data_IF_595707669686
#
_entry.id   IF_595707669686
#
_cell.length_a   1.000
_cell.length_b   1.000
_cell.length_c   1.000
_cell.angle_alpha   90.00
_cell.angle_beta   90.00
_cell.angle_gamma   90.00
#
_symmetry.space_group_name_H-M   'P 1'
#
loop_
_entity.id
_entity.type
_entity.pdbx_description
1 polymer ?
#
# COMPACT_ATOMS: atom_id res chain seq x y z
N UNK A 1 -34.91 49.57 -24.94
CA UNK A 1 -35.36 50.17 -26.31
C UNK A 1 -35.63 48.56 -26.91
N UNK A 2 -37.18 48.89 -27.00
CA UNK A 2 -38.17 48.62 -27.92
C UNK A 2 -37.18 47.69 -29.22
N UNK A 3 -37.53 46.54 -29.91
CA UNK A 3 -38.51 46.42 -31.29
C UNK A 3 -39.23 45.35 -31.11
N UNK A 4 -40.58 45.54 -31.59
CA UNK A 4 -41.56 44.45 -31.81
C UNK A 4 -41.49 44.43 -33.73
N UNK A 5 -41.37 43.23 -34.20
CA UNK A 5 -42.40 43.01 -35.44
C UNK A 5 -43.22 41.68 -35.49
N UNK A 6 -44.71 42.02 -35.52
CA UNK A 6 -45.30 41.43 -35.97
C UNK A 6 -45.61 40.94 -37.98
N UNK A 7 -45.85 39.71 -38.14
CA UNK A 7 -46.92 39.57 -39.63
C UNK A 7 -47.02 38.08 -39.47
N UNK A 8 -47.98 37.61 -39.44
CA UNK A 8 -49.41 37.69 -39.89
C UNK A 8 -49.23 36.22 -40.97
N UNK A 9 -49.84 35.07 -41.02
CA UNK A 9 -51.03 34.38 -41.74
C UNK A 9 -51.06 34.38 -43.01
N UNK A 10 -50.71 32.98 -43.81
CA UNK A 10 -51.31 32.43 -45.01
C UNK A 10 -51.60 31.17 -45.00
N UNK A 11 -53.22 30.65 -44.88
CA UNK A 11 -54.02 29.61 -44.92
C UNK A 11 -54.08 29.35 -46.58
N UNK A 12 -53.94 28.18 -47.27
CA UNK A 12 -54.39 27.78 -47.73
C UNK A 12 -54.60 25.68 -47.40
N UNK A 13 -55.91 25.62 -48.01
CA UNK A 13 -56.73 24.36 -48.10
C UNK A 13 -56.65 23.99 -49.29
N UNK A 14 -55.64 22.68 -49.17
CA UNK A 14 -56.15 21.59 -50.63
C UNK A 14 -56.66 20.49 -49.93
N UNK A 15 -57.45 19.94 -50.16
CA UNK A 15 -58.10 18.62 -50.30
C UNK A 15 -57.59 17.59 -51.39
N UNK A 16 -56.87 16.91 -50.86
CA UNK A 16 -56.75 15.32 -51.78
C UNK A 16 -57.01 14.52 -51.60
N UNK A 17 -58.15 13.68 -51.50
CA UNK A 17 -58.62 12.12 -51.45
C UNK A 17 -57.55 11.08 -52.23
N UNK A 18 -56.81 10.17 -52.21
CA UNK A 18 -56.65 9.47 -52.67
C UNK A 18 -56.76 8.17 -51.58
N UNK A 19 -57.00 7.39 -52.55
CA UNK A 19 -57.36 5.67 -52.33
C UNK A 19 -56.77 4.98 -51.29
N UNK A 20 -56.99 4.48 -50.12
CA UNK A 20 -56.23 3.28 -49.44
C UNK A 20 -56.32 1.68 -49.81
N UNK A 21 -55.54 1.53 -50.63
CA UNK A 21 -55.26 -0.22 -50.73
C UNK A 21 -54.90 -0.65 -49.59
N UNK A 22 -55.63 -1.76 -49.26
CA UNK A 22 -55.89 -2.25 -47.99
C UNK A 22 -54.67 -3.96 -47.74
N UNK A 23 -53.79 -3.48 -48.73
CA UNK A 23 -52.84 -4.56 -49.21
C UNK A 23 -51.59 -4.29 -47.98
N UNK A 24 -51.74 -2.76 -48.27
CA UNK A 24 -49.62 -2.33 -47.45
C UNK A 24 -50.12 -2.27 -46.29
N UNK A 25 -51.01 -1.81 -45.61
CA UNK A 25 -51.18 -1.36 -44.22
C UNK A 25 -50.40 -2.89 -42.98
N UNK A 26 -50.76 -3.97 -43.34
CA UNK A 26 -50.17 -5.57 -42.68
C UNK A 26 -48.85 -5.85 -42.78
N UNK A 27 -48.33 -5.22 -43.62
CA UNK A 27 -46.77 -5.37 -44.03
C UNK A 27 -46.01 -4.20 -43.09
N UNK A 28 -46.53 -3.09 -43.23
CA UNK A 28 -45.71 -1.83 -42.30
C UNK A 28 -46.19 -1.81 -40.37
N UNK A 29 -47.04 -2.64 -40.03
CA UNK A 29 -47.47 -3.07 -38.74
C UNK A 29 -46.56 -4.29 -38.23
N UNK A 30 -45.92 -5.16 -39.51
CA UNK A 30 -45.10 -6.25 -38.58
C UNK A 30 -43.53 -6.21 -38.69
N UNK A 31 -43.49 -4.74 -39.44
CA UNK A 31 -42.07 -4.10 -39.71
C UNK A 31 -41.89 -3.20 -38.72
N UNK A 32 -42.70 -2.80 -38.30
CA UNK A 32 -43.01 -1.90 -36.85
C UNK A 32 -42.58 -2.54 -35.44
N UNK A 33 -43.65 -3.64 -35.20
CA UNK A 33 -43.72 -4.91 -34.27
C UNK A 33 -41.84 -5.47 -33.86
N UNK A 34 -41.48 -5.69 -35.32
CA UNK A 34 -40.17 -6.35 -35.39
C UNK A 34 -38.88 -5.12 -35.19
N UNK A 35 -38.89 -3.99 -35.40
CA UNK A 35 -37.83 -2.86 -34.81
C UNK A 35 -38.42 -3.08 -33.13
N UNK A 36 -39.56 -2.59 -32.93
CA UNK A 36 -39.68 -2.92 -30.94
C UNK A 36 -39.14 -3.80 -30.49
N UNK A 37 -39.11 -5.23 -30.94
CA UNK A 37 -38.61 -6.23 -30.34
C UNK A 37 -36.97 -5.94 -30.26
N UNK A 38 -35.97 -5.43 -31.29
CA UNK A 38 -35.17 -5.17 -31.14
C UNK A 38 -34.22 -3.95 -30.49
N UNK A 39 -35.34 -3.16 -29.85
CA UNK A 39 -34.82 -2.14 -28.89
C UNK A 39 -35.07 -3.14 -27.27
N UNK A 40 -35.73 -3.80 -27.17
CA UNK A 40 -35.70 -4.42 -25.62
C UNK A 40 -34.87 -5.65 -25.27
N UNK A 41 -33.67 -5.94 -26.55
CA UNK A 41 -32.68 -6.68 -25.86
C UNK A 41 -31.28 -6.29 -25.23
N UNK A 42 -30.97 -5.23 -25.25
CA UNK A 42 -30.00 -4.57 -24.42
C UNK A 42 -30.24 -3.42 -23.27
N UNK A 43 -30.44 -3.91 -21.66
CA UNK A 43 -30.75 -3.54 -20.81
C UNK A 43 -30.15 -4.78 -20.09
N UNK A 44 -29.31 -5.84 -19.64
CA UNK A 44 -28.70 -6.23 -19.06
C UNK A 44 -27.80 -5.64 -18.13
N UNK A 45 -27.82 -4.37 -17.48
CA UNK A 45 -27.44 -4.16 -16.56
C UNK A 45 -26.83 -5.43 -15.27
N UNK A 46 -25.78 -6.12 -16.16
CA UNK A 46 -24.88 -7.00 -15.10
C UNK A 46 -24.94 -5.98 -13.83
N UNK A 47 -25.34 -7.13 -12.66
CA UNK A 47 -24.91 -6.35 -11.76
C UNK A 47 -23.63 -6.29 -11.28
N UNK A 48 -22.96 -4.89 -11.48
CA UNK A 48 -21.37 -5.08 -10.59
C UNK A 48 -21.35 -6.19 -9.74
N UNK A 49 -20.72 -6.69 -9.83
CA UNK A 49 -20.50 -7.71 -8.50
C UNK A 49 -19.64 -7.02 -7.55
N UNK A 50 -20.01 -5.99 -6.58
CA UNK A 50 -19.14 -5.76 -6.21
C UNK A 50 -17.58 -6.56 -5.60
N UNK A 51 -16.78 -6.02 -5.45
CA UNK A 51 -15.49 -6.97 -5.54
C UNK A 51 -15.48 -6.93 -4.12
N UNK A 52 -14.99 -8.50 -3.40
CA UNK A 52 -15.08 -8.55 -2.16
C UNK A 52 -13.86 -7.48 -1.53
N UNK A 53 -13.68 -7.02 -0.20
CA UNK A 53 -12.38 -6.20 0.16
C UNK A 53 -11.61 -6.80 0.70
N UNK A 54 -10.57 -7.15 0.82
CA UNK A 54 -9.70 -7.43 1.61
C UNK A 54 -9.16 -5.70 2.24
N UNK A 55 -9.18 -6.08 4.02
CA UNK A 55 -7.57 -4.92 4.33
C UNK A 55 -7.07 -5.63 4.56
N UNK A 56 -5.61 -4.54 4.66
CA UNK A 56 -4.25 -4.75 5.22
C UNK A 56 -3.80 -3.52 5.66
N UNK A 57 -2.51 -4.46 6.66
CA UNK A 57 -2.15 -3.07 7.95
C UNK A 57 -1.28 -2.25 7.07
N UNK A 58 -0.91 -2.02 6.21
CA UNK A 58 0.13 -0.91 5.55
C UNK A 58 0.49 -1.00 4.15
N UNK A 59 0.80 0.09 3.35
CA UNK A 59 0.99 0.74 2.20
C UNK A 59 1.64 -0.51 1.31
N UNK A 60 2.94 -0.57 1.87
CA UNK A 60 3.52 -1.88 1.42
C UNK A 60 2.68 -2.98 0.92
N UNK A 61 2.27 -3.58 1.83
CA UNK A 61 1.66 -4.54 2.02
C UNK A 61 0.14 -4.65 1.19
N UNK A 62 0.06 -3.90 0.90
CA UNK A 62 -1.65 -2.93 -0.21
C UNK A 62 -0.39 -3.78 -1.11
N UNK A 63 0.68 -2.87 -2.02
CA UNK A 63 1.12 -3.13 -3.12
C UNK A 63 1.39 -4.71 -3.59
N UNK A 64 1.94 -5.41 -2.19
CA UNK A 64 1.90 -7.33 -2.55
C UNK A 64 0.67 -7.28 -2.78
N UNK A 65 -0.40 -6.97 -2.07
CA UNK A 65 -1.60 -8.32 -2.15
C UNK A 65 -2.16 -7.21 -3.33
N UNK A 66 -2.58 -6.24 -3.94
CA UNK A 66 -3.19 -5.85 -5.06
C UNK A 66 -2.20 -6.13 -6.11
N UNK A 67 -1.06 -6.63 -6.42
CA UNK A 67 0.07 -7.09 -7.66
C UNK A 67 -0.56 -8.39 -7.68
N UNK A 68 -1.05 -9.14 -6.66
CA UNK A 68 -0.86 -11.17 -6.59
C UNK A 68 -2.45 -11.35 -6.97
N UNK A 69 -3.08 -10.52 -5.85
CA UNK A 69 -4.98 -10.24 -6.26
C UNK A 69 -5.69 -9.64 -7.23
N UNK A 70 -4.67 -8.89 -8.48
CA UNK A 70 -5.46 -8.32 -9.49
C UNK A 70 -6.86 -7.47 -9.21
N UNK A 71 -7.50 -8.12 -10.15
CA UNK A 71 -9.19 -7.45 -10.57
C UNK A 71 -9.82 -8.30 -9.29
N UNK A 72 -9.49 -9.34 -8.74
CA UNK A 72 -10.53 -9.93 -8.43
C UNK A 72 -10.95 -9.53 -6.31
N UNK A 73 -9.90 -8.43 -6.13
CA UNK A 73 -10.78 -7.98 -5.08
C UNK A 73 -10.40 -6.49 -5.00
N UNK A 74 -10.63 -5.78 -3.81
CA UNK A 74 -10.45 -4.62 -3.40
C UNK A 74 -9.98 -4.89 -2.38
N UNK A 75 -8.30 -4.03 -2.00
CA UNK A 75 -7.53 -4.06 -1.51
C UNK A 75 -7.50 -2.35 -0.64
N UNK A 76 -7.80 -2.45 0.87
CA UNK A 76 -7.66 -0.96 1.46
C UNK A 76 -6.40 -1.10 2.72
N UNK A 77 -5.65 -0.48 2.99
CA UNK A 77 -4.53 -0.16 4.16
C UNK A 77 -5.57 0.27 4.81
N UNK A 78 -5.26 -0.36 6.19
CA UNK A 78 -5.74 0.52 7.60
C UNK A 78 -4.98 1.84 7.98
N UNK A 79 -3.63 1.84 7.79
CA UNK A 79 -2.71 2.51 8.43
C UNK A 79 -2.71 3.74 7.16
N UNK A 80 -3.61 4.60 7.24
CA UNK A 80 -3.12 5.82 6.10
C UNK A 80 -1.70 6.21 5.78
N UNK A 81 -1.47 6.84 4.47
CA UNK A 81 -0.62 7.23 4.18
C UNK A 81 0.00 8.81 5.00
N UNK A 82 1.03 8.48 5.28
CA UNK A 82 1.72 9.65 6.50
C UNK A 82 1.61 9.70 7.25
N UNK A 83 0.69 8.38 7.96
CA UNK A 83 0.76 8.24 9.45
C UNK A 83 1.69 7.13 9.81
N UNK A 84 2.08 7.56 10.81
CA UNK A 84 2.96 6.22 12.03
C UNK A 84 2.44 4.87 12.08
N UNK A 85 2.56 3.90 11.90
CA UNK A 85 2.17 2.71 12.13
C UNK A 85 2.19 2.47 13.85
N UNK A 86 3.24 2.45 14.33
CA UNK A 86 3.64 2.05 15.37
C UNK A 86 2.67 2.76 16.60
N UNK A 87 2.09 4.00 16.38
CA UNK A 87 1.22 4.99 17.35
C UNK A 87 0.10 5.18 16.73
N UNK A 88 -0.38 4.40 15.36
CA UNK A 88 -1.90 5.24 14.63
C UNK A 88 -3.10 4.34 15.73
N UNK A 89 -3.99 5.27 15.49
CA UNK A 89 -5.36 4.83 16.17
C UNK A 89 -6.72 4.88 15.05
N UNK A 90 -6.98 3.75 14.60
CA UNK A 90 -8.17 3.58 13.80
C UNK A 90 -9.11 4.61 14.02
N UNK A 91 -9.75 5.52 13.04
CA UNK A 91 -11.13 6.06 13.16
C UNK A 91 -12.44 4.95 13.08
N UNK A 92 -13.64 5.58 13.87
CA UNK A 92 -15.01 4.80 13.83
C UNK A 92 -15.20 4.27 12.67
N UNK A 93 -14.98 5.38 11.14
CA UNK A 93 -14.79 4.91 9.81
C UNK A 93 -14.31 4.01 9.26
N UNK A 94 -13.23 3.64 9.74
CA UNK A 94 -12.14 2.52 9.06
C UNK A 94 -12.83 1.30 9.87
N UNK A 95 -13.39 0.87 11.12
CA UNK A 95 -13.58 0.28 11.68
C UNK A 95 -14.93 -0.29 11.40
N UNK A 96 -15.50 0.64 11.12
CA UNK A 96 -17.11 0.26 10.26
C UNK A 96 -16.83 -0.54 8.55
N UNK A 97 -15.86 0.60 7.97
CA UNK A 97 -15.15 -0.15 6.80
C UNK A 97 -14.57 -1.89 7.00
N UNK A 98 -13.66 -1.60 7.87
CA UNK A 98 -13.16 -3.11 8.10
C UNK A 98 -14.31 -4.41 8.61
N UNK A 99 -15.12 -3.89 8.93
CA UNK A 99 -16.32 -5.06 8.86
C UNK A 99 -16.88 -5.17 7.64
N UNK A 100 -16.61 -4.59 6.93
CA UNK A 100 -16.97 -4.90 5.72
C UNK A 100 -16.07 -5.59 4.90
N UNK A 101 -15.21 -6.02 5.19
CA UNK A 101 -13.91 -6.66 4.88
C UNK A 101 -14.12 -8.20 4.65
N UNK A 102 -13.65 -9.31 3.84
CA UNK A 102 -13.71 -10.07 4.30
C UNK A 102 -12.25 -11.18 4.96
N UNK A 103 -11.33 -10.22 5.05
CA UNK A 103 -10.33 -10.88 5.44
C UNK A 103 -9.45 -9.38 5.53
N UNK A 104 -8.54 -10.03 6.91
CA UNK A 104 -7.32 -8.85 7.64
C UNK A 104 -6.06 -9.65 6.97
N UNK A 105 -5.18 -9.26 5.80
CA UNK A 105 -3.55 -9.79 5.70
C UNK A 105 -3.08 -8.59 6.94
N UNK A 106 -2.21 -8.98 7.89
CA UNK A 106 -1.48 -8.48 9.34
C UNK A 106 0.15 -8.21 8.70
N UNK A 107 0.84 -7.56 9.12
CA UNK A 107 2.40 -7.81 8.90
C UNK A 107 2.76 -8.29 10.21
N UNK A 108 2.51 -8.53 10.96
CA UNK A 108 2.54 -9.19 12.33
C UNK A 108 3.21 -8.87 13.79
N UNK A 109 3.63 -8.05 13.57
CA UNK A 109 4.97 -7.22 14.97
C UNK A 109 4.60 -5.89 15.39
N UNK A 110 3.81 -4.80 14.06
CA UNK A 110 4.03 -3.57 14.47
C UNK A 110 3.48 -3.18 15.55
N UNK A 111 3.37 -2.09 15.80
CA UNK A 111 2.93 -1.55 17.04
C UNK A 111 0.92 -1.50 16.89
N UNK A 112 0.77 -0.66 16.07
CA UNK A 112 -0.37 -0.64 15.77
C UNK A 112 -1.28 -1.99 15.77
N UNK A 113 -0.77 -3.26 15.24
CA UNK A 113 -1.45 -4.73 15.14
C UNK A 113 -1.28 -5.09 16.71
N UNK A 114 -0.56 -5.25 17.37
CA UNK A 114 -0.03 -4.96 19.10
C UNK A 114 -1.44 -4.60 19.72
N UNK A 115 -1.52 -3.20 19.45
CA UNK A 115 -2.61 -2.50 20.40
C UNK A 115 -3.92 -2.90 19.99
N UNK A 116 -4.35 -3.45 18.49
CA UNK A 116 -5.57 -3.47 18.16
C UNK A 116 -5.95 -4.47 17.56
N UNK A 117 -5.48 -5.39 17.22
CA UNK A 117 -5.97 -6.81 16.35
C UNK A 117 -6.87 -7.57 17.32
N UNK A 118 -6.93 -7.69 19.15
CA UNK A 118 -7.51 -8.44 19.65
C UNK A 118 -9.53 -7.52 19.60
N UNK A 119 -9.08 -6.30 19.27
CA UNK A 119 -10.42 -5.60 19.56
C UNK A 119 -11.00 -5.28 17.85
N UNK A 120 -10.17 -5.60 16.98
CA UNK A 120 -10.63 -5.26 15.63
C UNK A 120 -11.27 -6.56 15.67
N UNK A 121 -10.71 -8.21 15.92
CA UNK A 121 -11.46 -9.20 16.04
C UNK A 121 -12.77 -9.31 16.51
N UNK A 122 -12.25 -9.06 17.87
CA UNK A 122 -13.95 -8.86 18.94
C UNK A 122 -15.07 -8.34 18.00
N UNK A 123 -14.72 -7.45 17.48
CA UNK A 123 -15.35 -6.28 17.18
C UNK A 123 -16.19 -7.15 15.45
N UNK A 124 -15.46 -7.69 14.60
CA UNK A 124 -15.43 -8.18 13.28
C UNK A 124 -15.32 -9.90 13.80
N UNK A 125 -15.88 -11.07 14.07
CA UNK A 125 -15.59 -11.96 14.23
C UNK A 125 -15.62 -13.25 12.82
N UNK A 126 -16.14 -12.83 11.93
CA UNK A 126 -16.26 -13.18 10.71
C UNK A 126 -15.09 -13.15 9.65
N UNK A 127 -13.96 -11.89 10.33
CA UNK A 127 -13.19 -11.76 9.59
C UNK A 127 -12.02 -12.61 9.45
N UNK A 128 -11.56 -13.23 8.45
CA UNK A 128 -10.58 -14.12 8.08
C UNK A 128 -8.87 -13.08 8.76
N UNK A 129 -7.88 -13.76 9.11
CA UNK A 129 -7.01 -13.04 10.10
C UNK A 129 -5.83 -13.88 9.33
N UNK A 130 -5.26 -13.33 8.19
CA UNK A 130 -3.75 -14.15 7.82
C UNK A 130 -2.42 -13.18 7.87
N UNK A 131 -2.03 -14.13 8.95
CA UNK A 131 -0.26 -13.28 9.27
C UNK A 131 0.82 -13.50 8.00
N UNK A 132 0.95 -12.61 7.51
CA UNK A 132 1.86 -12.15 6.41
C UNK A 132 3.51 -12.29 6.90
N UNK A 133 3.33 -12.35 8.15
CA UNK A 133 5.19 -12.52 8.50
C UNK A 133 5.38 -14.43 8.41
N UNK A 134 4.79 -15.23 8.59
CA UNK A 134 5.11 -16.60 8.61
C UNK A 134 6.10 -16.68 7.90
N UNK A 135 7.38 -18.10 8.44
CA UNK A 135 8.50 -18.47 8.29
C UNK A 135 9.54 -17.58 7.66
N UNK A 136 9.38 -15.92 8.57
CA UNK A 136 10.41 -15.03 8.16
C UNK A 136 11.77 -14.90 9.37
N UNK A 137 13.04 -15.29 9.17
CA UNK A 137 13.63 -14.73 10.18
C UNK A 137 13.81 -13.41 10.79
N UNK A 138 13.31 -13.25 11.89
CA UNK A 138 13.15 -11.88 12.55
C UNK A 138 14.59 -11.44 12.80
N UNK A 139 14.69 -10.61 13.43
CA UNK A 139 15.59 -9.75 13.89
C UNK A 139 14.84 -9.84 15.67
N UNK A 140 15.56 -10.26 16.60
CA UNK A 140 15.10 -9.76 17.93
C UNK A 140 15.76 -8.90 18.35
N UNK A 141 15.11 -7.73 19.03
CA UNK A 141 15.72 -6.66 19.96
C UNK A 141 16.22 -6.96 20.87
N UNK A 142 17.01 -6.30 21.62
CA UNK A 142 17.87 -6.85 22.77
C UNK A 142 16.77 -6.40 24.30
N UNK A 143 16.48 -6.87 25.22
CA UNK A 143 15.65 -6.26 26.14
C UNK A 143 17.32 -5.65 26.92
N UNK A 144 16.18 -4.27 27.77
CA UNK A 144 16.62 -3.44 27.98
C UNK A 144 16.41 -3.55 29.78
N UNK A 145 17.50 -3.23 30.74
CA UNK A 145 16.70 -2.97 32.29
C UNK A 145 17.15 -1.45 32.20
N UNK A 146 16.06 -0.98 32.67
CA UNK A 146 16.00 0.63 33.37
C UNK A 146 15.94 0.55 34.95
N UNK A 147 16.77 0.61 35.84
CA UNK A 147 16.30 0.50 37.25
C UNK A 147 15.79 -0.57 37.73
N UNK A 148 15.06 -0.84 38.03
CA UNK A 148 14.39 -2.33 38.52
C UNK A 148 13.16 -2.79 37.96
N UNK A 149 13.14 -2.02 36.41
CA UNK A 149 11.96 -2.18 35.54
C UNK A 149 13.47 -3.32 34.64
N UNK A 150 12.50 -4.23 33.73
CA UNK A 150 13.12 -5.46 32.94
C UNK A 150 11.98 -5.19 31.99
N UNK A 151 12.72 -4.52 30.31
CA UNK A 151 11.78 -4.69 29.40
C UNK A 151 12.33 -5.90 28.58
N UNK A 152 11.15 -6.63 28.39
CA UNK A 152 11.63 -7.59 27.20
C UNK A 152 11.84 -7.40 25.88
N UNK A 153 13.08 -7.62 25.22
CA UNK A 153 13.59 -7.36 23.68
C UNK A 153 11.78 -7.94 22.79
N UNK A 154 11.85 -6.99 21.56
CA UNK A 154 10.50 -6.97 21.28
C UNK A 154 11.00 -7.80 19.60
N UNK A 155 10.42 -7.78 18.86
CA UNK A 155 10.66 -7.91 17.12
C UNK A 155 10.69 -7.10 16.46
N UNK A 156 12.08 -6.52 15.84
CA UNK A 156 11.87 -5.58 14.85
C UNK A 156 10.75 -5.93 13.55
N UNK A 157 9.61 -4.96 13.40
CA UNK A 157 8.52 -5.10 12.90
C UNK A 157 8.82 -4.71 11.29
N UNK A 158 9.84 -4.14 11.06
CA UNK A 158 9.91 -3.43 9.40
C UNK A 158 10.31 -4.62 8.43
N UNK A 159 9.86 -6.02 8.88
CA UNK A 159 10.08 -7.06 8.21
C UNK A 159 10.02 -6.84 6.34
N UNK A 160 8.82 -5.59 5.88
CA UNK A 160 8.74 -5.46 4.61
C UNK A 160 10.04 -5.01 3.24
N UNK A 161 10.84 -4.00 4.41
CA UNK A 161 12.13 -3.72 3.91
C UNK A 161 13.07 -4.67 3.95
N UNK A 162 13.15 -5.53 2.99
CA UNK A 162 13.86 -6.64 2.78
C UNK A 162 13.31 -7.26 1.66
N UNK A 163 14.14 -7.68 0.38
CA UNK A 163 14.00 -8.23 -0.51
C UNK A 163 13.82 -9.81 -0.37
N UNK A 164 13.95 -10.31 0.46
CA UNK A 164 14.16 -11.54 0.93
C UNK A 164 12.57 -12.17 1.80
N UNK A 165 12.17 -10.78 2.67
CA UNK A 165 11.69 -10.90 3.28
C UNK A 165 9.96 -10.91 2.73
N UNK A 166 10.31 -9.68 1.62
CA UNK A 166 9.30 -9.53 0.49
C UNK A 166 8.67 -10.58 -0.48
N UNK A 167 9.48 -11.69 -0.70
CA UNK A 167 9.45 -12.99 -1.47
C UNK A 167 8.72 -13.91 -0.40
N UNK A 168 8.87 -13.92 0.64
CA UNK A 168 8.56 -14.59 1.95
C UNK A 168 6.48 -14.18 1.76
N UNK A 169 6.72 -12.65 2.01
CA UNK A 169 5.10 -12.15 2.35
C UNK A 169 4.60 -12.45 0.94
N UNK A 170 5.22 -12.23 0.11
CA UNK A 170 4.46 -12.51 -1.04
C UNK A 170 3.73 -14.05 -1.50
N UNK A 171 4.78 -15.11 -1.12
CA UNK A 171 4.14 -16.23 -0.83
C UNK A 171 2.73 -16.16 0.46
N UNK A 172 2.91 -15.59 1.21
CA UNK A 172 1.67 -15.88 2.21
C UNK A 172 0.57 -15.36 2.01
N UNK A 173 1.14 -14.02 1.26
CA UNK A 173 -0.42 -13.25 0.54
C UNK A 173 -1.33 -14.19 -1.03
N UNK A 174 -0.25 -14.85 -1.06
CA UNK A 174 -1.03 -16.19 -2.14
C UNK A 174 -1.31 -17.19 -1.52
N UNK A 175 -1.06 -17.93 -0.27
CA UNK A 175 -1.69 -18.66 0.04
C UNK A 175 -2.79 -18.14 0.71
N UNK A 176 -2.81 -17.10 1.26
CA UNK A 176 -4.43 -16.42 1.45
C UNK A 176 -5.15 -16.08 0.58
N UNK A 177 -5.00 -15.58 -0.16
CA UNK A 177 -5.81 -15.20 -1.45
C UNK A 177 -6.10 -16.72 -2.65
N UNK A 178 -5.36 -18.09 -2.41
CA UNK A 178 -5.80 -19.19 -2.53
C UNK A 178 -6.72 -19.64 -1.46
N UNK A 179 -6.76 -19.62 -0.57
CA UNK A 179 -7.88 -19.78 0.78
C UNK A 179 -9.67 -19.47 0.39
N UNK A 180 -9.06 -17.84 0.34
CA UNK A 180 -10.36 -17.03 -0.39
C UNK A 180 -11.07 -17.36 -0.84
N UNK A 181 -10.45 -17.46 -2.50
CA UNK A 181 -11.12 -18.01 -3.67
C UNK A 181 -10.39 -19.01 -4.40
N UNK A 182 -10.08 -20.02 -4.02
CA UNK A 182 -9.41 -21.34 -4.48
C UNK A 182 -9.57 -21.64 -6.13
N UNK A 183 -10.94 -20.98 -7.02
CA UNK A 183 -11.04 -21.20 -8.04
C UNK A 183 -10.60 -20.57 -8.96
N UNK A 184 -9.70 -19.56 -8.32
CA UNK A 184 -8.43 -18.15 -9.16
C UNK A 184 -7.35 -18.50 -8.43
N UNK A 185 -7.22 -19.75 -8.08
CA UNK A 185 -5.52 -19.73 -7.87
C UNK A 185 -4.87 -19.78 -8.92
N UNK A 186 -5.10 -20.63 -10.25
CA UNK A 186 -4.01 -20.57 -10.96
C UNK A 186 -3.44 -18.79 -11.58
N UNK A 187 -4.32 -17.91 -11.75
CA UNK A 187 -4.13 -16.58 -11.73
C UNK A 187 -3.41 -15.96 -10.44
N UNK A 188 -3.41 -16.47 -9.37
CA UNK A 188 -2.98 -15.38 -8.06
C UNK A 188 -1.08 -16.27 -8.46
N UNK A 189 -1.13 -17.51 -8.73
CA UNK A 189 0.27 -18.38 -9.01
C UNK A 189 0.91 -17.36 -9.89
N UNK A 190 0.44 -17.35 -10.94
CA UNK A 190 1.25 -16.07 -12.06
C UNK A 190 1.73 -14.91 -11.61
N UNK A 191 0.73 -14.14 -11.03
CA UNK A 191 1.04 -12.84 -10.85
C UNK A 191 1.82 -13.14 -9.41
N UNK A 192 1.71 -13.93 -8.42
CA UNK A 192 2.85 -14.61 -7.55
C UNK A 192 4.20 -14.85 -8.40
N UNK A 193 4.25 -15.29 -9.40
CA UNK A 193 5.29 -15.66 -10.08
C UNK A 193 5.70 -14.59 -10.78
N UNK A 194 5.32 -13.35 -11.03
CA UNK A 194 5.57 -11.68 -11.81
C UNK A 194 6.07 -11.66 -10.62
N UNK A 195 5.43 -11.24 -9.54
CA UNK A 195 6.24 -10.51 -8.58
C UNK A 195 7.84 -10.67 -8.15
N UNK A 196 7.68 -11.85 -7.92
CA UNK A 196 9.06 -12.99 -7.57
C UNK A 196 10.09 -12.39 -8.26
N UNK A 197 9.75 -12.16 -9.76
CA UNK A 197 10.60 -11.78 -10.62
C UNK A 197 11.16 -10.15 -10.07
N UNK A 198 9.99 -9.50 -10.15
CA UNK A 198 10.02 -7.70 -9.81
C UNK A 198 11.29 -8.03 -8.26
N UNK A 199 10.61 -8.40 -7.08
CA UNK A 199 11.64 -8.96 -5.99
C UNK A 199 13.63 -9.17 -6.27
N UNK A 200 13.21 -9.84 -7.03
CA UNK A 200 14.24 -10.95 -7.54
C UNK A 200 15.14 -9.61 -8.25
N UNK A 201 14.88 -9.28 -9.32
CA UNK A 201 15.33 -7.59 -10.05
C UNK A 201 15.63 -6.57 -9.39
N UNK A 202 14.78 -6.39 -8.02
CA UNK A 202 15.22 -5.39 -6.97
C UNK A 202 16.42 -5.59 -6.50
N UNK A 203 16.29 -7.14 -6.03
CA UNK A 203 17.59 -7.33 -4.77
C UNK A 203 18.82 -7.60 -5.73
N UNK A 204 18.69 -7.88 -6.97
CA UNK A 204 19.95 -7.68 -7.72
C UNK A 204 20.04 -6.36 -8.13
N UNK A 205 19.43 -5.13 -8.35
CA UNK A 205 19.97 -4.05 -8.54
C UNK A 205 20.42 -3.10 -7.46
N UNK A 206 19.68 -3.16 -6.21
CA UNK A 206 20.23 -2.75 -5.05
C UNK A 206 21.73 -3.38 -4.55
N UNK A 207 22.11 -4.80 -4.39
CA UNK A 207 23.24 -5.46 -4.64
C UNK A 207 24.32 -4.68 -5.70
N UNK A 208 24.05 -4.50 -6.56
CA UNK A 208 24.50 -4.05 -7.91
C UNK A 208 25.13 -2.42 -7.28
N UNK A 209 24.22 -1.63 -7.03
CA UNK A 209 24.60 -0.18 -6.63
C UNK A 209 25.27 0.25 -5.16
N UNK A 210 25.43 -1.17 -4.57
CA UNK A 210 25.93 -1.18 -3.40
C UNK A 210 27.06 -1.46 -2.81
N UNK A 211 27.41 -2.30 -4.06
CA UNK A 211 29.21 -2.58 -4.34
C UNK A 211 30.73 -1.92 -3.75
N UNK A 212 29.97 -0.68 -3.87
CA UNK A 212 30.87 0.48 -3.59
C UNK A 212 30.74 1.42 -2.82
N UNK A 213 29.38 1.07 -1.97
CA UNK A 213 28.44 1.73 -0.83
C UNK A 213 29.36 2.31 0.10
N UNK A 214 29.00 3.53 1.11
CA UNK A 214 29.19 3.29 2.51
C UNK A 214 28.65 2.26 3.39
N UNK A 215 29.38 1.51 4.33
CA UNK A 215 28.90 0.76 4.97
C UNK A 215 28.53 1.00 6.17
N UNK A 216 28.21 2.20 6.62
CA UNK A 216 27.53 2.93 7.46
C UNK A 216 26.38 3.91 7.54
N UNK A 217 25.20 4.22 8.06
CA UNK A 217 24.35 5.30 7.44
C UNK A 217 23.53 5.37 9.16
N UNK A 218 23.17 6.79 8.95
CA UNK A 218 22.05 7.10 10.00
C UNK A 218 20.83 6.77 9.53
N UNK A 219 19.93 7.14 10.38
CA UNK A 219 18.09 7.07 10.17
C UNK A 219 17.62 7.50 11.72
N UNK A 220 16.55 8.40 11.04
CA UNK A 220 15.94 8.94 12.57
C UNK A 220 15.06 7.68 13.34
N UNK A 221 14.24 7.41 12.66
CA UNK A 221 13.65 6.20 13.31
C UNK A 221 13.94 4.86 12.05
N UNK A 222 14.50 3.48 13.32
CA UNK A 222 15.08 2.48 12.92
C UNK A 222 14.54 1.85 11.69
N UNK A 223 13.40 2.04 11.14
CA UNK A 223 13.09 1.28 9.73
C UNK A 223 13.89 0.05 9.02
N UNK A 224 15.12 0.68 8.56
CA UNK A 224 15.60 -0.08 7.72
C UNK A 224 16.77 -1.67 8.16
N UNK A 225 16.52 -1.91 9.74
CA UNK A 225 17.28 -3.28 10.13
C UNK A 225 17.87 -3.90 9.02
N UNK A 226 15.79 -4.49 8.50
CA UNK A 226 16.30 -5.91 7.59
C UNK A 226 17.10 -5.68 6.42
N UNK A 227 16.87 -4.54 6.49
CA UNK A 227 17.62 -4.10 4.37
C UNK A 227 18.97 -3.55 4.58
N UNK A 228 19.65 -3.73 5.75
CA UNK A 228 20.80 -3.51 6.78
C UNK A 228 21.64 -4.32 7.16
N UNK A 229 21.18 -5.39 7.59
CA UNK A 229 21.24 -6.68 7.51
C UNK A 229 21.70 -7.67 6.42
N UNK A 230 20.34 -7.37 5.42
CA UNK A 230 20.47 -8.26 4.14
C UNK A 230 21.48 -7.91 3.37
N UNK A 231 21.74 -6.65 2.94
CA UNK A 231 22.96 -6.43 2.54
C UNK A 231 24.28 -5.74 2.92
N UNK A 232 24.67 -6.15 4.48
CA UNK A 232 25.90 -5.99 5.42
C UNK A 232 26.47 -4.57 5.49
N UNK A 233 24.78 -4.03 5.72
CA UNK A 233 25.23 -2.60 6.27
C UNK A 233 24.80 -2.20 7.85
N UNK A 234 25.79 -1.17 8.27
CA UNK A 234 25.47 -0.86 9.76
C UNK A 234 24.64 0.39 9.59
N UNK A 235 22.79 0.51 10.17
CA UNK A 235 22.31 1.55 11.02
C UNK A 235 22.40 1.94 11.96
N UNK A 236 22.68 3.08 12.41
CA UNK A 236 22.48 3.97 13.60
C UNK A 236 21.23 4.58 13.85
N UNK A 237 20.40 4.40 14.60
CA UNK A 237 19.51 5.33 14.68
C UNK A 237 19.48 6.21 15.50
N UNK A 238 18.60 7.40 15.56
CA UNK A 238 18.79 8.81 15.84
C UNK A 238 18.34 8.82 17.01
N UNK A 239 16.96 8.48 17.09
CA UNK A 239 15.80 8.01 17.94
C UNK A 239 16.61 7.51 19.12
N UNK A 240 16.05 7.35 20.28
CA UNK A 240 16.53 6.70 21.65
C UNK A 240 15.33 6.11 22.03
N UNK A 241 14.94 4.61 21.41
CA UNK A 241 13.68 3.94 21.30
C UNK A 241 12.59 4.41 21.53
N UNK A 242 12.55 4.69 20.48
CA UNK A 242 10.76 6.16 19.97
C UNK A 242 10.88 7.27 20.46
N UNK A 243 11.93 7.91 21.19
CA UNK A 243 11.93 8.87 21.67
C UNK A 243 12.91 10.28 21.27
N UNK A 244 13.14 11.00 21.31
CA UNK A 244 13.91 12.45 21.05
C UNK A 244 14.56 11.98 21.59
N UNK A 245 15.98 12.01 21.13
CA UNK A 245 17.45 11.95 21.40
C UNK A 245 17.75 12.89 22.42
N UNK A 246 18.32 12.47 23.57
CA UNK A 246 19.31 13.50 24.73
C UNK A 246 20.22 14.31 24.36
N UNK A 247 21.03 15.31 24.19
CA UNK A 247 21.98 16.19 24.27
C UNK A 247 23.49 15.02 24.23
N UNK A 248 23.02 14.75 25.51
CA UNK A 248 24.57 13.48 25.31
C UNK A 248 24.33 12.45 24.55
N UNK A 249 23.04 12.02 24.20
CA UNK A 249 23.17 11.10 23.10
C UNK A 249 23.72 11.30 21.79
N UNK A 250 23.18 12.49 21.50
CA UNK A 250 23.62 13.50 20.05
C UNK A 250 25.03 13.16 19.75
N UNK A 251 25.62 13.73 21.06
CA UNK A 251 27.21 13.93 21.39
C UNK A 251 27.58 12.83 20.54
N UNK A 252 27.04 11.58 21.47
CA UNK A 252 27.71 10.08 20.99
C UNK A 252 27.50 9.74 19.79
N UNK A 253 26.41 9.93 18.83
CA UNK A 253 25.98 9.45 17.83
C UNK A 253 26.98 10.40 16.79
N UNK A 254 27.47 11.68 16.73
CA UNK A 254 28.45 12.84 16.24
C UNK A 254 29.79 11.72 16.02
N UNK A 255 29.95 11.31 17.86
CA UNK A 255 31.37 10.14 17.87
C UNK A 255 31.61 9.01 17.22
N UNK A 256 30.44 8.83 16.63
CA UNK A 256 30.61 7.35 16.25
C UNK A 256 30.10 7.21 14.63
N UNK A 257 29.48 8.22 14.24
CA UNK A 257 29.87 8.26 12.82
C UNK A 257 30.64 9.18 12.50
N UNK A 258 31.39 9.73 13.17
CA UNK A 258 33.00 10.04 12.33
C UNK A 258 33.77 8.81 12.75
N UNK A 259 33.78 8.11 13.86
CA UNK A 259 34.24 6.45 14.05
C UNK A 259 34.32 5.55 12.49
N UNK A 260 32.99 5.65 12.24
CA UNK A 260 32.44 4.47 10.99
C UNK A 260 32.16 5.34 10.13
N UNK A 261 32.37 6.69 9.52
CA UNK A 261 32.60 7.08 8.20
C UNK A 261 30.80 7.05 7.73
N UNK A 262 29.98 7.34 8.77
CA UNK A 262 28.83 7.34 8.17
C UNK A 262 28.39 9.01 6.75
N UNK A 263 28.02 9.06 6.38
CA UNK A 263 27.92 9.99 5.05
C UNK A 263 26.28 10.35 4.86
N UNK A 264 25.64 9.53 5.07
CA UNK A 264 24.37 9.71 4.98
C UNK A 264 23.15 9.68 5.98
N UNK A 265 22.22 10.48 6.03
CA UNK A 265 20.95 10.63 6.91
C UNK A 265 20.04 9.91 6.42
N UNK A 266 19.24 9.16 6.81
CA UNK A 266 17.65 8.98 6.45
C UNK A 266 16.77 9.62 7.07
N UNK A 267 16.09 10.00 6.57
CA UNK A 267 15.11 10.85 7.57
C UNK A 267 13.51 10.64 6.84
N UNK A 268 12.37 9.56 7.62
CA UNK A 268 11.27 9.53 7.33
C UNK A 268 9.87 10.82 7.64
N UNK A 269 9.25 10.92 6.54
CA UNK A 269 8.02 12.06 6.49
C UNK A 269 7.32 12.29 8.00
N UNK A 270 7.00 11.24 8.78
CA UNK A 270 6.82 11.22 9.92
C UNK A 270 6.98 11.74 10.81
N UNK A 271 8.39 12.04 10.98
CA UNK A 271 9.08 12.46 12.03
C UNK A 271 10.01 13.59 12.06
N UNK A 272 10.21 14.22 13.16
CA UNK A 272 10.82 15.98 12.92
C UNK A 272 12.30 15.81 12.74
N UNK A 273 12.61 16.72 11.47
CA UNK A 273 13.97 16.54 10.99
C UNK A 273 15.75 17.10 11.64
N UNK A 274 14.70 18.11 12.56
CA UNK A 274 15.86 19.07 13.36
C UNK A 274 17.18 18.61 14.06
N UNK A 275 16.87 17.11 14.36
CA UNK A 275 17.86 16.57 15.13
C UNK A 275 18.60 15.81 14.17
N UNK A 276 18.04 15.24 13.03
CA UNK A 276 19.06 15.04 11.86
C UNK A 276 19.75 16.04 11.24
N UNK A 277 19.42 17.51 11.05
CA UNK A 277 19.39 18.34 10.23
C UNK A 277 20.98 18.90 11.08
N UNK A 278 20.82 19.02 12.57
CA UNK A 278 22.02 19.16 13.78
C UNK A 278 23.07 18.26 13.43
N UNK A 279 22.57 17.04 13.35
CA UNK A 279 23.75 16.20 12.61
C UNK A 279 24.83 16.54 11.63
N UNK A 280 23.82 16.55 10.64
CA UNK A 280 24.40 16.78 9.33
C UNK A 280 25.09 17.95 9.28
N UNK A 281 25.05 18.90 9.79
CA UNK A 281 25.92 20.24 10.10
C UNK A 281 26.86 20.26 10.75
N UNK A 282 26.78 19.38 11.81
CA UNK A 282 28.04 19.14 12.45
C UNK A 282 29.21 18.21 11.63
N UNK A 283 28.72 17.18 11.19
CA UNK A 283 29.73 16.13 10.15
C UNK A 283 29.67 16.29 9.06
N UNK A 284 29.11 17.70 8.47
CA UNK A 284 29.18 17.82 7.11
C UNK A 284 28.38 16.68 5.91
N UNK A 285 27.30 16.06 6.62
CA UNK A 285 27.11 14.73 5.44
C UNK A 285 25.38 15.06 5.04
N UNK A 286 25.17 14.23 4.15
CA UNK A 286 23.92 14.44 3.63
C UNK A 286 22.11 14.06 3.82
N UNK A 287 21.42 14.71 4.13
CA UNK A 287 20.01 14.99 4.76
C UNK A 287 19.18 13.76 3.70
N UNK A 288 18.50 12.90 3.63
CA UNK A 288 17.92 12.36 2.38
C UNK A 288 16.46 11.80 2.51
N UNK A 289 15.41 12.25 2.48
CA UNK A 289 14.18 11.63 2.56
C UNK A 289 13.80 10.54 2.12
N UNK A 290 13.15 10.01 2.49
CA UNK A 290 12.87 8.79 2.50
C UNK A 290 11.20 7.82 3.26
N UNK A 291 11.08 7.53 2.32
CA UNK A 291 9.61 6.67 2.76
C UNK A 291 8.85 5.12 3.01
N UNK A 292 9.86 4.36 4.03
CA UNK A 292 9.83 2.94 4.47
C UNK A 292 8.54 2.26 4.11
N UNK A 293 7.49 3.69 4.00
CA UNK A 293 6.10 2.84 4.44
C UNK A 293 5.13 3.46 2.73
N UNK A 294 5.86 3.38 1.63
CA UNK A 294 5.98 3.47 0.06
C UNK A 294 4.72 2.29 -0.45
N UNK A 295 3.79 2.78 -0.62
CA UNK A 295 3.01 1.69 -1.93
C UNK A 295 4.03 1.52 -3.14
N UNK A 296 5.10 2.20 -3.63
CA UNK A 296 5.60 2.06 -4.81
C UNK A 296 7.27 1.27 -3.99
N UNK A 297 7.04 0.06 -3.43
CA UNK A 297 8.30 -0.64 -2.20
C UNK A 297 9.38 -0.50 -3.34
N UNK A 298 9.32 -1.35 -4.28
CA UNK A 298 10.28 -1.67 -5.80
C UNK A 298 11.34 0.02 -5.82
N UNK A 299 10.78 0.83 -6.02
CA UNK A 299 11.30 2.65 -6.13
C UNK A 299 12.34 2.81 -4.59
N UNK A 300 11.66 2.68 -3.96
CA UNK A 300 11.70 3.26 -2.28
C UNK A 300 13.05 2.12 -2.16
N UNK A 301 13.28 0.68 -2.30
CA UNK A 301 14.28 0.12 -2.34
C UNK A 301 15.25 0.17 -2.92
N UNK A 302 15.40 0.90 -4.01
CA UNK A 302 16.38 1.24 -4.72
C UNK A 302 17.02 2.88 -4.68
N UNK A 303 16.49 4.10 -4.12
CA UNK A 303 16.49 4.79 -3.49
C UNK A 303 16.94 4.95 -2.44
N UNK A 304 16.77 4.15 -1.40
CA UNK A 304 18.04 3.90 -0.17
C UNK A 304 18.93 3.68 -0.96
N UNK A 305 19.32 2.43 -1.77
CA UNK A 305 20.67 2.06 -2.35
C UNK A 305 21.04 3.28 -3.41
N UNK A 306 20.58 3.74 -3.85
CA UNK A 306 21.09 5.25 -4.65
C UNK A 306 21.50 6.32 -3.85
N UNK A 307 21.01 5.91 -3.01
CA UNK A 307 21.52 7.86 -1.32
C UNK A 307 22.67 7.07 -0.86
N UNK A 308 23.48 5.29 -1.00
CA UNK A 308 23.93 5.27 0.07
C UNK A 308 25.44 4.98 -1.37
N UNK A 309 24.93 4.65 -2.62
CA UNK A 309 26.15 4.38 -3.57
C UNK A 309 27.35 5.51 -3.59
N UNK A 310 28.17 5.31 -4.07
CA UNK A 310 29.28 6.32 -4.18
C UNK A 310 29.16 6.98 -5.46
#
# INVERSE_FOLDING_TARGET
VLFRSKITFMRTRHHIFSQLHPGKSILCSCCMALIVCLFTACDSKQPTSRKPTLTVTLEPLRYFTETIAGDKFKVVSMVPKGSSPETYDPTPQQLVNLDKSIAYLRIGYIGFEQAWMDKLTTNAPHLKIFDTSKGIDVIQEAGYNHGDHHHEGGIEPHIWNSARNASAIARNIYAALSELDSANEPYYKHRLDSLQQIIAQTDTEVRDRLQNADTTFLIYHPALSYFARDYGLKQISIEERGKEPSPAHLKELIETCRRDNARVIFVQQEFDTRNARLIADELGITVVPINPLSYEWQEEMINVAKALAK
#
